data_IF_828254237498
#
_entry.id   IF_828254237498
#
_cell.length_a   1.000
_cell.length_b   1.000
_cell.length_c   1.000
_cell.angle_alpha   90.00
_cell.angle_beta   90.00
_cell.angle_gamma   90.00
#
_symmetry.space_group_name_H-M   'P 1'
#
loop_
_entity.id
_entity.type
_entity.pdbx_description
1 polymer ?
#
# COMPACT_ATOMS: atom_id res chain seq x y z
N UNK A 1 -6.14 -16.33 -4.32
CA UNK A 1 -4.26 -15.84 -4.79
C UNK A 1 -4.32 -14.80 -3.51
N UNK A 2 -4.69 -13.99 -3.47
CA UNK A 2 -4.33 -12.59 -2.42
C UNK A 2 -4.13 -13.08 -1.00
N UNK A 3 -4.75 -14.19 -0.03
CA UNK A 3 -4.64 -14.62 1.44
C UNK A 3 -3.14 -15.43 0.90
N UNK A 4 -2.92 -15.99 0.01
CA UNK A 4 -1.29 -16.71 0.09
C UNK A 4 -0.39 -15.82 -0.31
N UNK A 5 -0.97 -15.08 -0.95
CA UNK A 5 0.34 -14.03 -0.96
C UNK A 5 0.61 -13.15 -0.20
N UNK A 6 -0.39 -13.14 0.60
CA UNK A 6 0.22 -12.30 2.24
C UNK A 6 0.41 -13.50 3.17
N UNK A 7 1.00 -14.47 2.94
CA UNK A 7 2.06 -16.20 3.80
C UNK A 7 0.99 -16.36 4.57
N UNK A 8 -0.66 -16.10 4.31
CA UNK A 8 -1.94 -16.53 4.93
C UNK A 8 -2.21 -17.98 4.57
N UNK A 9 -2.56 -19.22 4.93
CA UNK A 9 -3.41 -20.21 4.41
C UNK A 9 -4.91 -19.73 3.87
N UNK A 10 -5.07 -20.96 2.59
CA UNK A 10 -6.78 -20.70 2.26
C UNK A 10 -7.17 -21.98 2.10
N UNK A 11 -8.64 -22.31 2.40
CA UNK A 11 -8.97 -23.62 1.62
C UNK A 11 -10.50 -23.00 1.36
N UNK A 12 -10.73 -23.77 0.14
CA UNK A 12 -11.58 -23.92 -0.72
C UNK A 12 -12.78 -25.08 -0.82
N UNK A 13 -13.99 -25.10 -0.22
CA UNK A 13 -14.55 -26.28 0.15
C UNK A 13 -16.33 -25.81 -0.09
N UNK A 14 -16.72 -27.20 -0.29
CA UNK A 14 -18.38 -26.97 -0.72
C UNK A 14 -19.15 -26.68 0.32
N UNK A 15 -19.60 -25.69 1.13
CA UNK A 15 -20.30 -25.23 2.51
C UNK A 15 -21.34 -25.73 2.31
N UNK A 16 -22.12 -26.55 1.64
CA UNK A 16 -23.39 -27.15 2.20
C UNK A 16 -23.59 -28.53 2.28
N UNK A 17 -22.22 -29.07 2.24
CA UNK A 17 -21.70 -30.31 3.03
C UNK A 17 -21.62 -30.01 4.51
N UNK A 18 -22.14 -30.41 5.64
CA UNK A 18 -22.69 -30.76 6.98
C UNK A 18 -21.34 -31.36 7.15
N UNK A 19 -20.34 -30.48 8.32
CA UNK A 19 -19.53 -30.87 9.15
C UNK A 19 -17.97 -30.81 7.97
N UNK A 20 -17.90 -29.77 7.36
CA UNK A 20 -17.11 -29.61 6.48
C UNK A 20 -15.85 -28.70 7.26
N UNK A 21 -16.10 -27.91 8.05
CA UNK A 21 -15.72 -27.14 8.74
C UNK A 21 -14.92 -28.05 9.88
N UNK A 22 -15.65 -28.85 10.36
CA UNK A 22 -15.07 -29.81 11.25
C UNK A 22 -13.86 -30.89 10.60
N UNK A 23 -14.15 -31.49 9.09
CA UNK A 23 -13.15 -31.89 8.43
C UNK A 23 -12.31 -31.16 7.89
N UNK A 24 -12.60 -30.14 7.74
CA UNK A 24 -11.16 -29.32 7.23
C UNK A 24 -10.00 -28.67 8.44
N UNK A 25 -10.46 -29.17 10.00
CA UNK A 25 -9.67 -28.63 10.79
C UNK A 25 -8.60 -30.12 11.53
N UNK A 26 -9.66 -31.10 11.18
CA UNK A 26 -9.07 -32.01 11.55
C UNK A 26 -8.35 -33.09 10.33
N UNK A 27 -8.16 -32.56 9.35
CA UNK A 27 -6.95 -32.54 7.86
C UNK A 27 -7.22 -33.29 7.21
N UNK A 28 -8.85 -33.58 7.14
CA UNK A 28 -9.86 -34.23 5.62
C UNK A 28 -9.51 -33.79 4.76
N UNK A 29 -9.22 -34.54 3.39
CA UNK A 29 -9.20 -34.34 2.25
C UNK A 29 -10.90 -33.84 1.51
N UNK A 30 -11.35 -32.62 2.28
CA UNK A 30 -12.88 -31.65 1.99
C UNK A 30 -12.91 -31.18 0.96
N UNK A 31 -11.51 -30.43 0.55
CA UNK A 31 -11.35 -29.25 -0.42
C UNK A 31 -10.08 -28.86 -1.49
N UNK A 32 -9.75 -27.97 -1.56
CA UNK A 32 -8.68 -27.32 -1.99
C UNK A 32 -8.01 -26.46 -0.99
N UNK A 33 -6.79 -26.98 -0.43
CA UNK A 33 -6.04 -26.24 0.30
C UNK A 33 -4.83 -25.31 -0.40
N UNK A 34 -4.90 -24.08 -0.11
CA UNK A 34 -3.78 -23.11 -0.72
C UNK A 34 -2.87 -22.66 0.40
N UNK A 35 -1.56 -23.17 0.45
CA UNK A 35 -0.55 -22.73 1.08
C UNK A 35 0.69 -21.57 0.54
N UNK A 36 1.40 -20.76 1.33
CA UNK A 36 2.11 -19.94 1.05
C UNK A 36 3.26 -20.58 0.16
N UNK A 37 4.18 -19.54 -0.36
CA UNK A 37 4.94 -20.01 -0.66
C UNK A 37 6.14 -19.85 0.74
N UNK A 38 7.57 -20.27 0.71
CA UNK A 38 8.03 -20.14 1.75
C UNK A 38 8.82 -18.75 2.31
N UNK A 39 8.62 -18.23 0.83
CA UNK A 39 9.17 -16.29 1.11
C UNK A 39 8.06 -16.04 1.84
N UNK A 40 6.78 -16.24 1.01
CA UNK A 40 5.73 -15.32 1.65
C UNK A 40 5.37 -16.00 3.20
N UNK A 41 5.70 -16.98 3.29
CA UNK A 41 5.32 -17.43 4.25
C UNK A 41 6.21 -16.37 5.55
N UNK A 42 7.71 -16.10 5.32
CA UNK A 42 8.29 -15.83 6.29
C UNK A 42 8.01 -13.88 5.91
N UNK A 43 7.65 -13.86 4.97
CA UNK A 43 7.45 -12.16 5.37
C UNK A 43 5.76 -12.41 5.93
N UNK A 44 5.01 -12.95 6.19
CA UNK A 44 3.68 -12.74 7.02
C UNK A 44 3.72 -11.82 8.30
N UNK A 45 4.94 -12.10 9.08
CA UNK A 45 4.91 -11.82 10.46
C UNK A 45 5.47 -10.15 10.26
N UNK A 46 5.93 -9.57 9.46
CA UNK A 46 6.55 -8.32 8.91
C UNK A 46 5.21 -7.55 8.38
N UNK A 47 4.38 -7.45 8.17
CA UNK A 47 3.50 -7.03 7.51
C UNK A 47 2.09 -6.90 8.08
N UNK A 48 1.31 -5.93 8.73
CA UNK A 48 0.20 -5.23 9.32
C UNK A 48 -0.83 -5.98 7.61
N UNK A 49 -1.92 -5.97 8.81
CA UNK A 49 -3.02 -6.22 7.81
C UNK A 49 -3.39 -5.25 7.08
N UNK A 50 -3.05 -3.52 7.44
CA UNK A 50 -3.15 -2.65 6.67
C UNK A 50 -2.31 -2.68 5.70
N UNK A 51 -0.87 -2.73 5.58
CA UNK A 51 -0.09 -2.66 4.44
C UNK A 51 -0.52 -4.07 3.51
N UNK A 52 -0.76 -5.21 4.23
CA UNK A 52 -1.39 -6.73 3.12
C UNK A 52 -2.61 -5.76 2.34
N UNK A 53 -3.03 -4.99 3.03
CA UNK A 53 -4.57 -4.41 1.92
C UNK A 53 -3.80 -3.52 1.23
N UNK A 54 -3.09 -1.88 1.54
CA UNK A 54 -2.51 -1.41 0.31
C UNK A 54 -2.04 -2.22 -0.76
N UNK A 55 -0.88 -3.27 -0.43
CA UNK A 55 0.28 -3.99 -1.04
C UNK A 55 -0.61 -5.12 -2.43
N UNK A 56 -2.18 -4.94 -1.89
CA UNK A 56 -2.79 -6.06 -2.67
C UNK A 56 -3.82 -5.38 -3.50
N UNK A 57 -3.96 -4.09 -3.26
CA UNK A 57 -5.14 -3.56 -4.07
C UNK A 57 -4.59 -2.83 -5.52
N UNK A 58 -4.70 -3.70 -6.44
CA UNK A 58 -4.37 -3.87 -7.67
C UNK A 58 -4.62 -2.33 -8.86
N UNK A 59 -5.29 -1.28 -8.31
CA UNK A 59 -5.86 -0.24 -8.45
C UNK A 59 -5.30 1.17 -7.73
N UNK A 60 -4.57 1.32 -7.80
CA UNK A 60 -4.55 2.54 -7.56
C UNK A 60 -5.33 3.60 -8.50
N UNK A 61 -5.83 4.50 -7.43
CA UNK A 61 -6.00 5.78 -7.85
C UNK A 61 -5.87 7.03 -8.95
N UNK A 62 -4.30 6.97 -8.67
CA UNK A 62 -3.49 7.70 -8.95
C UNK A 62 -1.71 7.80 -8.87
N UNK A 63 -0.99 8.24 -9.39
CA UNK A 63 0.54 7.95 -8.97
C UNK A 63 0.96 9.72 -8.78
N UNK A 64 1.77 9.18 -7.78
CA UNK A 64 3.17 10.68 -7.64
C UNK A 64 3.83 10.34 -8.31
N UNK A 65 4.72 10.57 -9.00
CA UNK A 65 6.18 10.75 -9.19
C UNK A 65 7.32 11.23 -8.38
N UNK A 66 8.49 10.65 -7.77
CA UNK A 66 8.92 10.99 -6.62
C UNK A 66 10.85 11.40 -7.53
N UNK A 67 11.56 12.33 -7.19
CA UNK A 67 13.22 12.42 -7.26
C UNK A 67 13.64 11.17 -6.50
N UNK A 68 14.53 11.16 -6.85
CA UNK A 68 15.97 10.11 -6.55
C UNK A 68 15.96 10.12 -4.69
N UNK A 69 15.98 11.26 -4.17
CA UNK A 69 16.18 11.44 -2.54
C UNK A 69 15.10 11.00 -2.17
N UNK A 70 13.67 10.77 -2.29
CA UNK A 70 12.42 10.78 -1.97
C UNK A 70 12.51 8.94 -2.12
N UNK A 71 12.68 8.67 -3.67
CA UNK A 71 12.81 7.21 -3.94
C UNK A 71 13.33 6.50 -2.94
N UNK A 72 14.77 6.97 -2.11
CA UNK A 72 15.69 6.35 -1.22
C UNK A 72 15.15 6.70 -0.04
N UNK A 73 14.19 7.54 -0.26
CA UNK A 73 13.74 7.81 1.42
C UNK A 73 11.99 6.86 1.44
N UNK A 74 11.63 6.35 0.91
CA UNK A 74 10.43 5.48 0.97
C UNK A 74 11.14 4.32 0.31
N UNK A 75 12.06 3.80 -0.28
CA UNK A 75 12.88 2.47 -0.22
C UNK A 75 13.06 1.85 1.30
N UNK A 76 13.68 2.96 1.94
CA UNK A 76 14.03 3.21 3.66
C UNK A 76 12.55 3.19 4.45
N UNK A 77 11.77 3.22 3.88
CA UNK A 77 10.56 3.06 4.74
C UNK A 77 9.91 4.38 5.58
N UNK A 78 10.63 5.41 5.32
CA UNK A 78 9.81 6.63 5.55
C UNK A 78 8.89 7.27 4.76
N UNK A 79 8.08 8.21 5.36
CA UNK A 79 7.04 9.05 5.21
C UNK A 79 7.73 10.08 3.42
N UNK A 80 6.79 10.01 3.07
CA UNK A 80 6.85 10.89 1.62
C UNK A 80 6.32 12.33 2.05
N UNK A 81 7.31 12.96 1.87
CA UNK A 81 7.07 14.19 2.08
C UNK A 81 6.93 14.65 0.44
N UNK A 82 6.09 16.28 0.39
CA UNK A 82 5.67 17.03 -0.45
C UNK A 82 6.94 17.62 -1.92
N UNK A 83 7.70 18.12 -1.11
CA UNK A 83 9.01 18.20 -1.37
C UNK A 83 9.81 16.98 -2.47
N UNK A 84 9.99 16.26 -2.14
CA UNK A 84 10.32 14.86 -3.09
C UNK A 84 9.40 14.52 -4.18
N UNK A 85 7.74 15.33 -4.26
CA UNK A 85 7.06 14.58 -4.96
C UNK A 85 7.67 15.90 -6.76
N UNK A 86 7.60 15.68 -7.86
CA UNK A 86 7.85 16.32 -8.87
C UNK A 86 6.55 15.89 -9.99
N UNK A 87 6.02 15.32 -10.21
CA UNK A 87 4.35 15.30 -10.62
C UNK A 87 3.19 14.26 -9.77
N UNK A 88 1.96 14.81 -10.39
CA UNK A 88 0.88 14.25 -9.71
C UNK A 88 0.16 13.59 -10.90
N UNK A 89 -0.45 12.41 -11.15
CA UNK A 89 -1.01 11.72 -12.43
C UNK A 89 -2.37 11.45 -11.70
N UNK A 90 -3.51 11.61 -12.16
CA UNK A 90 -5.04 10.73 -11.95
C UNK A 90 -5.55 11.68 -10.38
N UNK A 91 -6.63 11.38 -10.15
CA UNK A 91 -7.45 11.75 -9.46
C UNK A 91 -7.94 11.38 -8.23
N UNK A 92 -7.30 11.41 -7.39
CA UNK A 92 -7.43 11.06 -6.16
C UNK A 92 -7.90 11.43 -4.62
N UNK A 93 -8.29 11.28 -3.68
CA UNK A 93 -8.98 11.82 -2.26
C UNK A 93 -7.90 11.15 -1.12
N UNK A 94 -8.63 11.83 -0.28
CA UNK A 94 -6.90 11.16 0.92
C UNK A 94 -7.81 10.45 1.37
N UNK A 95 -7.16 9.09 1.80
CA UNK A 95 -7.08 7.77 2.16
C UNK A 95 -7.53 6.66 0.88
N UNK A 96 -7.27 7.23 -0.47
CA UNK A 96 -7.32 6.39 -1.40
C UNK A 96 -5.69 5.92 -1.39
N UNK A 97 -5.78 4.93 -2.14
CA UNK A 97 -4.02 4.01 -2.65
C UNK A 97 -3.52 4.79 -3.84
N UNK A 98 -2.65 5.34 -4.09
CA UNK A 98 -1.87 5.65 -4.68
C UNK A 98 0.07 4.96 -5.15
N UNK A 99 0.08 5.24 -6.37
CA UNK A 99 1.55 4.37 -6.68
C UNK A 99 2.31 5.23 -6.62
N UNK A 100 3.67 5.39 -6.11
CA UNK A 100 4.60 6.16 -6.25
C UNK A 100 5.95 5.58 -6.86
N UNK A 101 5.86 5.98 -7.73
CA UNK A 101 6.95 6.04 -8.37
C UNK A 101 8.16 6.65 -8.64
N UNK A 102 9.61 6.20 -9.32
CA UNK A 102 10.51 6.97 -9.42
C UNK A 102 10.51 7.87 -10.44
N UNK A 103 11.57 8.38 -11.13
CA UNK A 103 11.95 9.65 -11.68
C UNK A 103 11.93 8.81 -13.02
N UNK A 104 12.37 7.42 -12.94
CA UNK A 104 12.56 6.24 -14.28
C UNK A 104 10.92 5.67 -14.79
N UNK A 105 9.67 6.09 -13.74
CA UNK A 105 8.70 5.86 -14.10
C UNK A 105 8.39 4.26 -13.20
N UNK A 106 9.65 3.22 -12.82
CA UNK A 106 9.42 2.62 -11.56
C UNK A 106 8.60 2.52 -10.80
N UNK A 107 7.48 2.05 -10.51
CA UNK A 107 6.56 1.82 -9.30
C UNK A 107 7.69 1.47 -8.22
N UNK A 108 8.08 2.30 -6.90
CA UNK A 108 8.86 1.76 -6.03
C UNK A 108 8.16 1.39 -4.81
N UNK A 109 6.85 2.18 -4.43
CA UNK A 109 5.47 1.34 -3.09
C UNK A 109 4.39 1.86 -3.96
N UNK A 110 3.40 1.80 -2.53
CA UNK A 110 2.02 2.18 -2.77
C UNK A 110 1.49 3.02 -1.42
N UNK A 111 0.52 3.14 -1.56
CA UNK A 111 0.56 4.55 0.00
C UNK A 111 -0.97 4.93 0.04
N UNK A 112 -1.70 4.65 0.95
CA UNK A 112 -2.58 5.89 1.51
C UNK A 112 -2.34 7.39 1.70
N UNK A 113 -2.51 8.49 0.51
CA UNK A 113 -2.57 9.64 0.46
C UNK A 113 -3.53 10.24 1.61
N UNK A 114 -2.66 11.64 2.39
CA UNK A 114 -3.23 12.33 3.00
C UNK A 114 -4.09 13.78 2.62
N UNK A 115 -3.43 13.55 1.42
CA UNK A 115 -4.32 14.53 0.37
C UNK A 115 -5.03 14.17 -0.86
N UNK A 116 -5.77 15.22 -1.10
CA UNK A 116 -6.35 14.86 -2.56
C UNK A 116 -5.41 15.42 -3.64
N UNK A 117 -5.38 14.96 -4.89
CA UNK A 117 -4.49 14.93 -5.52
C UNK A 117 -4.79 16.76 -6.37
N UNK A 118 -5.67 17.05 -6.37
CA UNK A 118 -5.63 18.72 -6.62
C UNK A 118 -4.72 19.74 -5.29
N UNK A 119 -4.34 19.24 -3.99
CA UNK A 119 -3.58 20.00 -3.15
C UNK A 119 -2.40 19.43 -3.20
N UNK A 120 -2.14 18.00 -3.53
CA UNK A 120 -0.70 17.22 -3.77
C UNK A 120 0.16 18.52 -4.93
N UNK A 121 -1.01 19.08 -5.94
CA UNK A 121 -0.45 19.25 -7.24
C UNK A 121 0.02 21.02 -6.75
N UNK A 122 -0.56 21.37 -5.90
CA UNK A 122 0.19 22.79 -5.10
C UNK A 122 1.11 22.68 -4.06
N UNK A 123 1.47 21.93 -3.45
CA UNK A 123 1.94 21.50 -2.32
C UNK A 123 3.60 20.67 -2.74
N UNK A 124 3.30 19.96 -4.01
CA UNK A 124 4.03 19.12 -4.52
C UNK A 124 5.47 20.61 -4.62
N UNK A 125 6.84 19.64 -4.28
CA UNK A 125 8.04 20.72 -3.92
C UNK A 125 8.35 21.06 -2.94
N UNK A 126 7.03 21.30 -2.64
CA UNK A 126 7.30 22.58 -0.99
C UNK A 126 7.56 21.84 0.25
N UNK A 127 8.55 22.28 1.09
CA UNK A 127 8.70 22.37 2.50
C UNK A 127 7.17 22.24 3.38
N UNK A 128 6.54 20.79 4.20
CA UNK A 128 5.78 21.25 5.29
C UNK A 128 5.57 22.39 5.83
N UNK A 129 6.60 23.21 6.10
CA UNK A 129 6.43 24.66 6.97
C UNK A 129 5.79 25.59 6.12
N UNK A 130 5.28 25.31 4.59
CA UNK A 130 5.03 26.55 3.87
C UNK A 130 3.80 25.89 3.20
N UNK A 131 2.82 24.78 3.44
CA UNK A 131 1.28 24.08 3.67
C UNK A 131 0.78 24.55 4.00
N UNK A 132 0.68 25.55 4.88
CA UNK A 132 0.02 26.83 5.66
C UNK A 132 -0.27 27.77 4.96
N UNK A 133 0.62 28.19 4.23
CA UNK A 133 0.40 29.38 3.20
C UNK A 133 -0.50 29.03 1.84
N UNK A 134 0.03 27.83 1.43
CA UNK A 134 -1.09 27.46 0.45
C UNK A 134 -1.94 26.45 0.43
N UNK A 135 -2.19 25.52 1.38
CA UNK A 135 -3.80 25.36 1.73
C UNK A 135 -4.62 25.39 2.97
N UNK A 136 -4.20 26.16 3.89
CA UNK A 136 -4.32 26.73 5.63
C UNK A 136 -4.06 26.03 6.17
N UNK A 137 -4.91 25.97 7.45
CA UNK A 137 -4.60 24.73 8.47
C UNK A 137 -4.88 23.00 7.64
N UNK A 138 -3.35 22.23 7.83
CA UNK A 138 -3.91 20.73 7.41
C UNK A 138 -3.36 20.14 8.68
N UNK A 139 -3.79 19.34 9.11
CA UNK A 139 -3.11 18.42 10.01
C UNK A 139 -2.22 17.24 9.76
N UNK A 140 -1.21 17.48 8.58
CA UNK A 140 -0.34 16.42 8.17
C UNK A 140 0.77 17.29 7.74
N UNK A 141 2.11 16.57 8.09
CA UNK A 141 3.33 17.64 7.20
C UNK A 141 3.82 16.51 6.19
N UNK A 142 3.26 14.72 6.21
CA UNK A 142 3.76 13.89 5.22
C UNK A 142 2.39 14.06 3.58
N UNK A 143 2.94 13.84 2.98
CA UNK A 143 1.55 13.32 1.77
C UNK A 143 1.09 11.75 2.15
N UNK A 144 2.28 10.80 2.50
CA UNK A 144 1.76 9.64 3.10
C UNK A 144 2.47 9.33 3.85
N UNK A 145 2.13 9.04 5.13
CA UNK A 145 2.70 8.76 6.57
C UNK A 145 3.68 7.03 5.83
N UNK A 146 4.71 6.61 6.77
CA UNK A 146 5.27 5.58 7.00
C UNK A 146 4.23 4.39 6.95
N UNK A 147 3.32 4.13 8.22
CA UNK A 147 2.59 3.33 8.32
C UNK A 147 1.59 3.20 7.37
N UNK A 148 1.35 3.89 6.30
CA UNK A 148 0.67 3.62 5.33
C UNK A 148 1.42 3.76 3.86
N UNK A 149 2.82 3.15 3.73
CA UNK A 149 3.38 3.15 2.96
C UNK A 149 3.67 1.67 2.51
N UNK A 150 3.62 1.01 1.58
CA UNK A 150 4.35 -0.51 1.21
C UNK A 150 5.43 -0.49 0.29
N UNK A 151 6.22 -0.79 0.42
CA UNK A 151 7.25 -0.78 -0.53
C UNK A 151 7.37 -2.21 -1.67
N UNK A 152 7.17 -2.22 -2.79
CA UNK A 152 7.36 -2.86 -3.95
C UNK A 152 8.58 -2.88 -4.86
N UNK A 153 9.26 -3.92 -4.37
CA UNK A 153 10.35 -4.10 -4.81
C UNK A 153 10.64 -5.63 -5.22
#
# INVERSE_FOLDING_TARGET
ALVVAAGDMAAIADGRRAGVLADLLAGESVGTLFVPTAEAAAGAGKMTARHRWIGLTRRARGKLVIDDGAAKAVRGRKSLLASGITAVEGRFEPGDVVAVAGPDGTVVAQGLTNYASRDVEKIKGLRSDRFKDVLGDRPYDEVIHADNLVVTG
#
